data_IF_865047578950
#
_entry.id   IF_865047578950
#
_cell.length_a   1.000
_cell.length_b   1.000
_cell.length_c   1.000
_cell.angle_alpha   90.00
_cell.angle_beta   90.00
_cell.angle_gamma   90.00
#
_symmetry.space_group_name_H-M   'P 1'
#
loop_
_entity.id
_entity.type
_entity.pdbx_description
1 polymer ?
#
# COMPACT_ATOMS: atom_id res chain seq x y z
N UNK A 1 9.05 -26.32 -9.03
CA UNK A 1 9.21 -25.48 -8.62
C UNK A 1 8.59 -24.15 -8.08
N UNK A 2 7.86 -23.69 -7.49
CA UNK A 2 6.82 -22.46 -7.17
C UNK A 2 8.37 -21.47 -7.70
N UNK A 3 7.40 -20.69 -9.04
CA UNK A 3 8.21 -19.36 -8.80
C UNK A 3 7.47 -18.72 -7.87
N UNK A 4 8.79 -18.33 -6.97
CA UNK A 4 8.08 -17.57 -6.16
C UNK A 4 8.61 -15.63 -6.40
N UNK A 5 7.18 -14.93 -6.49
CA UNK A 5 7.92 -13.57 -7.10
C UNK A 5 7.99 -12.30 -6.30
N UNK A 6 9.04 -11.76 -6.17
CA UNK A 6 9.72 -10.76 -5.47
C UNK A 6 8.38 -9.72 -5.17
N UNK A 7 7.43 -8.74 -4.28
CA UNK A 7 6.72 -8.21 -4.45
C UNK A 7 7.21 -7.24 -3.65
N UNK A 8 7.83 -6.00 -3.97
CA UNK A 8 8.05 -4.98 -3.69
C UNK A 8 7.04 -3.36 -3.77
N UNK A 9 7.41 -2.94 -2.60
CA UNK A 9 6.29 -1.79 -2.23
C UNK A 9 5.28 -1.00 -3.23
N UNK A 10 5.92 -1.17 -4.48
CA UNK A 10 5.11 -0.64 -5.73
C UNK A 10 4.44 -1.59 -6.20
N UNK A 11 4.90 -2.71 -6.67
CA UNK A 11 4.27 -3.60 -6.92
C UNK A 11 3.25 -4.26 -6.04
N UNK A 12 3.11 -4.29 -4.83
CA UNK A 12 1.97 -4.36 -3.92
C UNK A 12 1.47 -3.65 -3.95
N UNK A 13 1.33 -2.28 -3.83
CA UNK A 13 0.49 -1.30 -3.80
C UNK A 13 -0.88 -0.84 -5.21
N UNK A 14 0.21 -1.47 -6.59
CA UNK A 14 -0.39 -1.16 -7.38
C UNK A 14 -1.20 -2.67 -8.16
N UNK A 15 -1.00 -3.95 -7.39
CA UNK A 15 -1.76 -4.87 -7.18
C UNK A 15 -3.04 -4.87 -6.37
N UNK A 16 -2.70 -4.15 -5.13
CA UNK A 16 -3.82 -3.68 -4.22
C UNK A 16 -4.90 -2.84 -4.78
N UNK A 17 -4.30 -1.82 -5.72
CA UNK A 17 -5.26 -0.93 -5.99
C UNK A 17 -5.98 -1.28 -7.71
N UNK A 18 -5.36 -2.33 -8.24
CA UNK A 18 -5.84 -3.16 -9.99
C UNK A 18 -6.94 -4.08 -9.49
N UNK A 19 -6.76 -4.60 -8.01
CA UNK A 19 -7.25 -6.05 -7.63
C UNK A 19 -9.17 -5.93 -6.72
N UNK A 20 -10.14 -6.06 -8.30
CA UNK A 20 -11.26 -6.21 -7.90
C UNK A 20 -11.74 -7.28 -6.88
N UNK A 21 -11.73 -7.11 -5.65
CA UNK A 21 -12.46 -7.94 -5.00
C UNK A 21 -13.78 -8.21 -4.87
N UNK A 22 -14.43 -9.20 -4.58
CA UNK A 22 -16.04 -9.35 -4.56
C UNK A 22 -16.79 -10.08 -3.29
N UNK A 23 -18.02 -10.08 -2.79
CA UNK A 23 -18.47 -10.67 -1.80
C UNK A 23 -18.78 -11.65 -1.29
N UNK A 24 -18.14 -12.56 -2.18
CA UNK A 24 -18.64 -14.13 -1.89
C UNK A 24 -17.83 -14.99 -1.03
N UNK A 25 -17.14 -14.28 -0.61
CA UNK A 25 -16.81 -14.88 0.83
C UNK A 25 -16.73 -14.24 2.19
N UNK A 26 -18.06 -13.05 1.85
CA UNK A 26 -18.35 -12.23 3.08
C UNK A 26 -17.36 -11.51 3.95
N UNK A 27 -16.00 -10.91 3.00
CA UNK A 27 -15.19 -9.76 3.09
C UNK A 27 -13.85 -10.46 4.32
N UNK A 28 -13.98 -12.23 4.58
CA UNK A 28 -12.83 -12.63 5.46
C UNK A 28 -13.05 -11.79 6.67
N UNK A 29 -14.06 -11.69 7.10
CA UNK A 29 -13.62 -10.94 8.55
C UNK A 29 -13.38 -11.30 9.99
N UNK A 30 -13.45 -12.56 9.87
CA UNK A 30 -12.57 -13.52 10.94
C UNK A 30 -10.45 -13.11 11.15
N UNK A 31 -10.30 -12.98 9.31
CA UNK A 31 -9.00 -12.16 9.06
C UNK A 31 -8.88 -11.02 9.04
N UNK A 32 -9.54 -10.05 9.61
CA UNK A 32 -9.04 -8.55 9.67
C UNK A 32 -7.44 -8.57 11.02
N UNK A 33 -7.74 -9.33 11.85
CA UNK A 33 -6.58 -9.51 12.52
C UNK A 33 -5.70 -11.19 12.04
N UNK A 34 -4.96 -11.42 12.80
CA UNK A 34 -4.26 -12.63 12.63
C UNK A 34 -5.10 -13.79 13.03
N UNK A 35 -5.20 -14.52 12.00
CA UNK A 35 -5.68 -15.75 12.78
C UNK A 35 -5.38 -17.29 11.75
N UNK A 36 -5.63 -18.06 12.81
CA UNK A 36 -4.77 -19.46 12.10
C UNK A 36 -5.50 -20.30 11.28
N UNK A 37 -4.71 -20.76 10.20
CA UNK A 37 -5.40 -21.52 9.18
C UNK A 37 -6.16 -22.34 9.43
N UNK A 38 -7.64 -22.16 8.40
CA UNK A 38 -8.48 -22.88 8.61
C UNK A 38 -8.42 -23.75 6.89
N UNK A 39 -8.85 -25.23 7.15
CA UNK A 39 -8.71 -26.15 5.80
C UNK A 39 -10.30 -25.35 4.93
N UNK A 40 -11.00 -24.39 5.12
CA UNK A 40 -11.90 -23.38 4.16
C UNK A 40 -11.02 -22.72 3.74
N UNK A 41 -10.13 -21.85 4.10
CA UNK A 41 -9.27 -20.87 3.78
C UNK A 41 -7.88 -21.67 2.41
N UNK A 42 -7.49 -22.60 3.50
CA UNK A 42 -5.96 -23.33 2.66
C UNK A 42 -6.69 -23.75 0.92
N UNK A 43 -7.70 -24.41 1.27
CA UNK A 43 -8.39 -24.98 -0.28
C UNK A 43 -8.60 -23.93 -0.99
N UNK A 44 -8.87 -22.77 -0.73
CA UNK A 44 -9.28 -21.61 -1.75
C UNK A 44 -8.10 -20.38 -2.03
N UNK A 45 -6.81 -20.45 -1.37
CA UNK A 45 -5.82 -19.58 -1.38
C UNK A 45 -4.90 -20.39 -2.71
N UNK A 46 -3.72 -19.07 -3.36
CA UNK A 46 -2.90 -19.51 -4.12
C UNK A 46 -1.86 -18.52 -3.58
N UNK A 47 -1.15 -18.45 -3.67
CA UNK A 47 0.45 -18.34 -3.62
C UNK A 47 0.59 -16.80 -4.37
N UNK A 48 0.83 -15.98 -4.35
CA UNK A 48 1.15 -15.11 -5.73
C UNK A 48 2.34 -14.19 -5.26
N UNK A 49 2.87 -14.40 -4.42
CA UNK A 49 4.63 -13.72 -4.17
C UNK A 49 5.00 -13.61 -2.75
N UNK A 50 5.83 -12.98 -2.93
CA UNK A 50 6.48 -12.67 -1.46
C UNK A 50 7.05 -11.46 -1.59
N UNK A 51 6.51 -10.57 -0.10
CA UNK A 51 6.87 -9.46 0.24
C UNK A 51 8.53 -8.97 0.30
N UNK A 52 9.26 -8.84 -0.25
CA UNK A 52 10.81 -8.20 -0.82
C UNK A 52 10.67 -7.36 0.37
N UNK A 53 10.55 -6.88 1.04
CA UNK A 53 10.67 -5.14 1.74
C UNK A 53 11.97 -5.49 2.98
N UNK A 54 12.80 -4.67 3.28
CA UNK A 54 13.58 -5.46 4.31
C UNK A 54 13.18 -4.52 6.03
N UNK A 55 13.72 -5.33 6.68
CA UNK A 55 12.80 -4.53 8.69
C UNK A 55 14.10 -3.40 8.58
N UNK A 56 12.81 -2.82 9.34
CA UNK A 56 13.68 -1.48 9.97
C UNK A 56 14.91 -2.12 11.59
N UNK A 57 15.19 -1.40 12.04
CA UNK A 57 15.77 -1.21 12.96
C UNK A 57 14.87 -1.53 14.42
N UNK A 58 14.04 -1.14 14.36
CA UNK A 58 12.59 -1.13 15.72
C UNK A 58 11.71 -2.07 15.32
N UNK A 59 12.46 -2.99 14.66
CA UNK A 59 10.90 -4.09 13.71
C UNK A 59 10.10 -5.13 15.21
N UNK A 60 10.41 -4.77 16.11
CA UNK A 60 9.30 -5.24 17.25
C UNK A 60 8.63 -4.44 18.02
N UNK A 61 9.09 -3.48 17.76
CA UNK A 61 8.39 -1.71 18.67
C UNK A 61 6.86 -1.71 18.60
N UNK A 62 6.03 -2.53 17.25
CA UNK A 62 5.21 -2.07 16.48
C UNK A 62 4.05 -3.15 17.49
N UNK A 63 2.60 -2.40 17.79
CA UNK A 63 1.55 -3.55 18.38
C UNK A 63 1.27 -3.92 16.65
N UNK A 64 1.74 -5.18 15.88
CA UNK A 64 0.95 -5.98 14.71
C UNK A 64 -0.18 -7.02 14.82
N UNK A 65 -0.68 -6.54 16.64
CA UNK A 65 -1.94 -7.65 16.58
C UNK A 65 -3.24 -6.66 16.46
N UNK A 66 -4.34 -7.20 16.42
CA UNK A 66 -5.76 -6.85 16.31
C UNK A 66 -6.38 -6.26 14.66
N UNK A 67 -7.87 -6.23 14.73
CA UNK A 67 -8.39 -6.01 13.45
C UNK A 67 -7.72 -4.69 13.00
N UNK A 68 -7.72 -3.89 13.57
CA UNK A 68 -6.84 -2.16 13.01
C UNK A 68 -6.08 -1.86 13.08
N UNK A 69 -5.02 -2.66 13.77
CA UNK A 69 -3.62 -2.68 13.98
C UNK A 69 -2.85 -2.38 12.21
N UNK A 70 -1.78 -1.07 12.28
CA UNK A 70 -1.27 -0.33 11.08
C UNK A 70 -0.79 -2.17 10.58
N UNK A 71 -0.47 -1.76 9.27
CA UNK A 71 0.67 -2.80 8.52
C UNK A 71 1.64 -1.86 8.42
N UNK A 72 2.51 -2.05 9.14
CA UNK A 72 3.81 -1.73 8.82
C UNK A 72 4.85 -2.69 8.48
N UNK A 73 5.65 -2.14 7.26
CA UNK A 73 6.63 -2.78 6.36
C UNK A 73 7.62 -3.06 6.65
N UNK A 74 8.38 -2.40 7.79
CA UNK A 74 9.77 -1.95 8.86
C UNK A 74 9.39 -2.51 9.93
N UNK A 75 8.46 -3.51 10.31
CA UNK A 75 8.30 -4.13 11.51
C UNK A 75 7.90 -5.69 11.43
N UNK A 76 8.11 -6.69 12.20
CA UNK A 76 7.17 -7.60 12.08
C UNK A 76 6.34 -7.85 12.48
N UNK A 77 5.12 -8.58 11.59
CA UNK A 77 5.75 -9.98 10.95
C UNK A 77 5.61 -9.06 9.50
N UNK A 78 5.55 -8.20 9.14
CA UNK A 78 4.89 -7.66 7.62
C UNK A 78 6.57 -7.83 6.54
N UNK A 79 7.64 -7.36 7.09
CA UNK A 79 8.64 -7.63 6.06
C UNK A 79 8.51 -9.45 5.89
N UNK A 80 8.90 -9.06 4.82
CA UNK A 80 8.98 -10.99 4.57
C UNK A 80 7.46 -11.78 4.33
N UNK A 81 6.40 -11.31 5.03
CA UNK A 81 5.49 -12.34 4.41
C UNK A 81 5.01 -12.87 3.10
N UNK A 82 4.26 -14.10 2.96
CA UNK A 82 3.99 -14.58 1.70
C UNK A 82 2.95 -13.56 1.42
N UNK A 83 2.34 -13.56 0.15
CA UNK A 83 0.90 -12.90 -0.42
C UNK A 83 0.42 -14.20 -1.06
N UNK A 84 -1.23 -14.46 -0.41
CA UNK A 84 -1.94 -15.25 -0.55
C UNK A 84 -3.18 -14.48 -1.13
N UNK A 85 -3.76 -15.12 -2.59
CA UNK A 85 -5.22 -14.19 -3.20
C UNK A 85 -6.31 -15.59 -3.11
N UNK A 86 -7.52 -15.58 -2.55
CA UNK A 86 -8.98 -15.98 -2.46
C UNK A 86 -8.80 -15.97 -4.33
N UNK A 87 -9.39 -17.37 -4.53
CA UNK A 87 -9.31 -17.65 -5.33
C UNK A 87 -11.07 -17.22 -6.18
N UNK A 88 -11.72 -17.07 -4.83
CA UNK A 88 -13.16 -17.25 -4.94
C UNK A 88 -13.37 -15.10 -5.19
N UNK A 89 -12.78 -14.75 -4.64
CA UNK A 89 -13.30 -13.43 -3.93
C UNK A 89 -12.17 -12.53 -3.99
N UNK A 90 -10.79 -12.92 -4.62
CA UNK A 90 -9.71 -12.14 -5.05
C UNK A 90 -9.23 -11.25 -3.69
N UNK A 91 -9.41 -11.48 -2.66
CA UNK A 91 -9.01 -10.74 -1.52
C UNK A 91 -7.56 -11.31 -1.21
N UNK A 92 -6.83 -10.90 -0.61
CA UNK A 92 -5.28 -10.65 -0.71
C UNK A 92 -4.91 -10.61 1.28
N UNK A 93 -4.44 -11.94 1.21
CA UNK A 93 -3.31 -12.31 2.55
C UNK A 93 -2.30 -11.93 2.92
N UNK A 94 -1.77 -11.47 3.45
CA UNK A 94 -0.09 -11.87 4.27
C UNK A 94 -0.22 -13.20 5.58
N UNK A 95 0.56 -14.14 5.04
CA UNK A 95 0.91 -14.94 5.36
C UNK A 95 2.61 -15.01 6.22
N UNK A 96 2.37 -15.44 7.59
CA UNK A 96 3.70 -16.01 8.02
C UNK A 96 3.45 -17.30 8.95
N UNK A 97 4.37 -17.87 9.28
CA UNK A 97 4.79 -18.85 10.20
C UNK A 97 5.20 -18.46 11.84
N UNK A 98 4.50 -18.78 12.65
CA UNK A 98 4.75 -18.07 14.55
C UNK A 98 5.44 -19.49 14.80
N UNK A 99 6.19 -19.30 15.22
CA UNK A 99 7.20 -19.76 15.54
C UNK A 99 7.23 -20.02 17.23
N UNK A 100 6.57 -18.78 18.07
CA UNK A 100 5.69 -18.88 19.13
C UNK A 100 5.47 -20.19 20.38
N UNK A 101 5.86 -20.87 21.45
CA UNK A 101 4.93 -21.35 22.18
C UNK A 101 4.45 -23.11 22.05
N UNK A 102 3.69 -23.76 21.53
CA UNK A 102 2.77 -24.82 21.53
C UNK A 102 3.02 -25.42 20.35
N UNK A 103 4.05 -24.59 19.58
CA UNK A 103 4.05 -25.37 17.67
C UNK A 103 4.34 -24.46 16.59
N UNK A 104 4.42 -24.57 15.82
CA UNK A 104 4.02 -23.32 14.14
C UNK A 104 2.89 -23.34 14.42
N UNK A 105 2.27 -22.00 14.35
CA UNK A 105 0.81 -21.41 13.52
C UNK A 105 0.94 -20.97 12.75
N UNK A 106 0.32 -21.23 11.24
CA UNK A 106 0.17 -21.09 10.34
C UNK A 106 -0.58 -19.31 10.51
N UNK A 107 -0.20 -18.72 10.42
CA UNK A 107 -0.94 -17.18 10.51
C UNK A 107 -1.30 -16.57 9.12
N UNK A 108 -2.86 -16.14 8.89
CA UNK A 108 -3.40 -15.35 7.67
C UNK A 108 -3.93 -13.57 8.60
N UNK A 109 -3.29 -13.28 7.42
CA UNK A 109 -4.12 -11.57 7.96
C UNK A 109 -4.95 -10.94 6.82
N UNK A 110 -6.03 -10.83 6.22
CA UNK A 110 -6.71 -9.88 5.05
C UNK A 110 -5.45 -8.08 5.30
N UNK A 111 -5.29 -8.11 3.52
CA UNK A 111 -4.50 -6.69 3.63
C UNK A 111 -5.49 -5.76 2.89
N UNK A 112 -5.63 -4.92 4.23
CA UNK A 112 -6.52 -3.56 3.72
C UNK A 112 -5.80 -2.79 3.54
N UNK A 113 -5.80 -1.95 2.49
CA UNK A 113 -4.75 -0.81 1.49
C UNK A 113 -4.69 0.22 2.93
N UNK A 114 -6.60 0.64 3.26
CA UNK A 114 -6.40 1.68 4.53
C UNK A 114 -5.69 1.55 5.91
N UNK A 115 -4.98 0.38 6.44
CA UNK A 115 -4.21 0.47 7.15
C UNK A 115 -2.89 0.53 6.77
N UNK A 116 -2.56 0.61 5.34
CA UNK A 116 -1.17 0.45 5.33
C UNK A 116 -0.30 1.61 5.81
N UNK A 117 0.68 1.58 6.69
CA UNK A 117 1.56 2.54 7.28
C UNK A 117 2.29 3.32 6.22
N UNK A 118 1.63 4.42 6.00
CA UNK A 118 2.68 4.30 4.23
C UNK A 118 4.23 5.30 4.57
N UNK A 119 3.99 6.05 6.50
CA UNK A 119 5.60 6.36 6.95
C UNK A 119 6.65 4.82 6.82
N UNK A 120 6.40 3.96 6.89
CA UNK A 120 6.68 2.25 7.22
C UNK A 120 7.57 2.46 5.75
N UNK A 121 6.78 2.88 4.89
CA UNK A 121 7.61 2.37 3.19
C UNK A 121 8.58 3.01 3.29
N UNK A 122 10.00 2.43 3.29
CA UNK A 122 11.10 3.23 2.49
C UNK A 122 12.13 3.07 0.81
N UNK A 123 11.17 3.56 0.24
CA UNK A 123 11.50 3.21 -1.53
C UNK A 123 12.89 3.58 -1.83
N UNK A 124 13.31 2.32 -2.39
CA UNK A 124 14.83 3.03 -3.23
C UNK A 124 14.72 4.18 -4.05
N UNK A 125 13.41 3.69 -4.93
CA UNK A 125 13.28 4.90 -6.14
C UNK A 125 11.83 5.06 -5.61
N UNK A 126 11.27 6.37 -5.93
CA UNK A 126 10.20 7.19 -6.20
C UNK A 126 8.97 6.01 -6.77
N UNK A 127 8.01 6.11 -5.86
CA UNK A 127 6.73 4.96 -5.81
C UNK A 127 5.40 5.58 -5.84
N UNK A 128 4.28 5.00 -6.77
CA UNK A 128 3.40 5.70 -6.37
C UNK A 128 2.33 4.92 -5.22
N UNK A 129 1.58 5.78 -4.58
CA UNK A 129 1.31 5.76 -3.15
C UNK A 129 -0.38 5.46 -3.54
N UNK A 130 -1.08 6.75 -4.27
CA UNK A 130 -1.79 6.74 -4.61
C UNK A 130 -2.46 7.56 -5.95
N UNK A 131 -3.57 6.91 -6.55
CA UNK A 131 -3.62 7.83 -7.91
C UNK A 131 -5.26 7.90 -8.75
N UNK A 132 -5.52 8.56 -9.90
CA UNK A 132 -7.15 8.51 -9.64
C UNK A 132 -6.82 9.22 -11.26
N UNK A 133 -6.69 8.14 -11.80
CA UNK A 133 -6.53 8.32 -13.22
C UNK A 133 -5.78 9.34 -14.11
N UNK A 134 -6.19 10.47 -14.58
CA UNK A 134 -5.90 11.82 -15.23
C UNK A 134 -5.80 12.86 -14.02
N UNK A 135 -6.43 12.60 -12.87
CA UNK A 135 -6.74 14.14 -11.87
C UNK A 135 -5.39 14.50 -11.26
N UNK A 136 -4.83 13.09 -10.86
CA UNK A 136 -3.47 13.12 -9.94
C UNK A 136 -2.73 11.96 -9.81
N UNK A 137 -1.47 12.02 -9.45
CA UNK A 137 -0.99 11.17 -8.83
C UNK A 137 0.07 11.48 -7.88
N UNK A 138 -0.06 11.00 -6.36
CA UNK A 138 0.63 11.44 -5.46
C UNK A 138 2.09 10.21 -4.95
N UNK A 139 2.72 10.54 -4.93
CA UNK A 139 4.46 9.86 -4.91
C UNK A 139 5.23 10.16 -3.98
N UNK A 140 5.40 9.08 -3.17
CA UNK A 140 6.48 8.60 -2.08
C UNK A 140 8.15 8.61 -2.69
N UNK A 141 8.89 9.54 -2.46
CA UNK A 141 10.27 9.42 -2.73
C UNK A 141 11.07 9.20 -1.79
N UNK A 142 12.51 8.33 -2.27
CA UNK A 142 13.56 8.03 -1.83
C UNK A 142 14.20 8.66 -0.29
N UNK A 143 13.59 10.29 -0.12
CA UNK A 143 13.92 10.79 0.51
C UNK A 143 12.92 11.41 1.45
N UNK A 144 12.11 10.46 1.45
CA UNK A 144 10.75 10.57 2.27
C UNK A 144 9.91 11.38 1.92
N UNK A 145 9.92 12.65 0.92
CA UNK A 145 8.95 13.70 0.59
C UNK A 145 7.94 12.79 -0.32
N UNK A 146 6.99 14.00 -0.51
CA UNK A 146 5.71 13.38 -0.99
C UNK A 146 5.38 14.35 -1.96
N UNK A 147 4.87 13.73 -3.30
CA UNK A 147 4.80 14.40 -4.51
C UNK A 147 3.49 14.41 -5.09
N UNK A 148 2.92 15.27 -5.54
CA UNK A 148 1.41 15.54 -5.89
C UNK A 148 1.96 16.04 -7.59
N UNK A 149 1.25 15.16 -8.27
CA UNK A 149 1.29 15.75 -9.97
C UNK A 149 -0.20 15.58 -10.20
N UNK A 150 -0.39 17.01 -11.04
CA UNK A 150 -1.68 16.94 -11.92
C UNK A 150 -1.67 16.87 -13.39
N UNK A 151 -2.44 16.27 -14.50
CA UNK A 151 -2.16 16.32 -15.55
C UNK A 151 -3.33 17.23 -16.10
N UNK A 152 -2.59 18.17 -16.95
CA UNK A 152 -3.81 19.50 -17.57
C UNK A 152 -3.46 19.04 -18.81
N UNK A 153 -4.81 19.77 -19.48
CA UNK A 153 -4.71 19.29 -21.41
C UNK A 153 -4.87 21.08 -21.47
N UNK A 154 -3.63 21.65 -21.59
CA UNK A 154 -3.10 23.02 -22.24
C UNK A 154 -2.40 22.46 -23.89
N UNK A 155 -2.72 22.78 -24.60
CA UNK A 155 -2.38 22.71 -26.07
C UNK A 155 -2.13 20.62 -26.09
N UNK A 156 -0.29 21.15 -26.30
CA UNK A 156 0.05 19.23 -25.75
C UNK A 156 -0.27 18.34 -24.71
N UNK A 157 -0.65 19.05 -23.90
CA UNK A 157 -1.01 18.66 -22.25
C UNK A 157 0.41 18.49 -21.83
N UNK A 158 -0.17 18.77 -20.42
CA UNK A 158 1.66 19.42 -19.65
C UNK A 158 0.95 18.55 -18.04
N UNK A 159 2.71 18.06 -17.86
CA UNK A 159 2.15 17.62 -16.18
C UNK A 159 2.99 18.66 -15.14
N UNK A 160 2.12 18.75 -14.03
CA UNK A 160 2.44 19.98 -13.09
C UNK A 160 2.64 19.24 -12.27
N UNK A 161 4.03 19.24 -11.21
CA UNK A 161 4.63 18.98 -10.05
C UNK A 161 4.44 19.75 -8.92
N UNK A 162 4.12 19.23 -8.09
CA UNK A 162 4.28 20.04 -6.32
C UNK A 162 4.71 18.67 -5.29
N UNK A 163 6.15 19.08 -4.73
CA UNK A 163 6.16 18.71 -3.75
C UNK A 163 5.60 18.93 -2.23
N UNK A 164 4.68 18.14 -1.65
CA UNK A 164 4.33 18.57 -0.27
C UNK A 164 5.00 19.52 0.80
N UNK A 165 4.85 20.34 1.57
CA UNK A 165 5.21 20.99 2.48
C UNK A 165 4.92 20.13 3.85
N UNK A 166 6.19 20.16 4.94
CA UNK A 166 5.58 18.99 5.92
C UNK A 166 3.88 18.79 6.36
N UNK A 167 3.31 20.52 6.75
CA UNK A 167 1.73 20.34 6.98
C UNK A 167 1.07 19.87 6.10
N UNK A 168 1.39 19.77 4.46
CA UNK A 168 0.56 19.03 3.67
C UNK A 168 0.72 18.10 3.74
N UNK A 169 1.73 17.53 3.68
CA UNK A 169 2.13 15.57 3.98
C UNK A 169 1.23 15.24 5.15
N UNK A 170 1.88 15.58 6.34
CA UNK A 170 1.23 15.56 8.03
C UNK A 170 -0.81 15.11 7.59
N UNK A 171 -1.19 16.44 6.70
CA UNK A 171 -2.74 16.05 6.12
C UNK A 171 -3.13 15.13 5.78
N UNK A 172 -1.76 14.55 4.28
CA UNK A 172 -2.66 13.60 3.66
C UNK A 172 -2.79 12.63 4.65
N UNK A 173 -2.00 12.23 5.48
CA UNK A 173 -1.51 10.97 6.06
C UNK A 173 -2.66 10.86 6.70
N UNK A 174 -3.09 12.22 7.44
CA UNK A 174 -4.27 11.64 8.21
C UNK A 174 -5.75 11.81 7.73
N UNK A 175 -5.68 12.52 6.54
CA UNK A 175 -7.35 12.76 6.00
C UNK A 175 -7.32 12.04 4.46
N UNK A 176 -6.26 11.80 4.18
CA UNK A 176 -5.74 11.47 2.53
C UNK A 176 -6.06 12.80 1.87
N UNK A 177 -6.45 12.36 0.33
CA UNK A 177 -6.29 13.03 -0.90
C UNK A 177 -7.37 14.38 -0.99
N UNK A 178 -8.15 14.04 0.00
CA UNK A 178 -9.01 15.14 0.52
C UNK A 178 -8.66 16.44 0.95
N UNK A 179 -7.50 16.36 1.80
CA UNK A 179 -6.97 17.61 2.50
C UNK A 179 -6.15 18.28 1.70
N UNK A 180 -5.87 17.69 0.23
CA UNK A 180 -5.26 18.23 -0.72
C UNK A 180 -5.95 18.89 -1.79
N UNK A 181 -7.68 18.87 -1.77
CA UNK A 181 -8.15 19.59 -2.87
C UNK A 181 -7.99 20.83 -2.88
N UNK A 182 -7.93 22.12 -1.81
CA UNK A 182 -7.36 23.30 -2.18
C UNK A 182 -5.93 23.25 -3.30
N UNK A 183 -4.64 22.43 -2.60
CA UNK A 183 -3.77 22.27 -3.47
C UNK A 183 -3.86 21.69 -5.22
N UNK A 184 -4.97 21.11 -5.33
CA UNK A 184 -5.38 20.70 -6.45
C UNK A 184 -5.54 21.55 -7.65
N UNK A 185 -6.93 22.34 -6.87
CA UNK A 185 -7.35 23.55 -7.52
C UNK A 185 -6.58 24.60 -7.79
N UNK A 186 -5.48 24.98 -6.88
CA UNK A 186 -4.69 25.62 -7.08
C UNK A 186 -3.49 25.60 -7.93
N UNK A 187 -2.84 23.86 -8.24
CA UNK A 187 -2.23 23.54 -9.37
C UNK A 187 -3.03 23.75 -10.23
N UNK A 188 -3.83 23.46 -10.49
CA UNK A 188 -5.15 23.54 -11.74
C UNK A 188 -4.99 25.20 -12.31
N UNK A 189 -5.55 25.73 -11.64
CA UNK A 189 -5.51 27.48 -11.56
C UNK A 189 -4.21 27.79 -11.93
N UNK A 190 -3.14 27.54 -11.00
CA UNK A 190 -1.93 28.98 -11.08
C UNK A 190 -1.11 28.15 -11.45
N UNK A 191 -0.96 26.81 -12.43
CA UNK A 191 -0.39 25.94 -12.86
C UNK A 191 1.34 26.49 -13.28
N UNK A 192 1.09 27.77 -13.93
CA UNK A 192 2.64 28.68 -14.08
C UNK A 192 3.32 28.81 -12.74
N UNK A 193 2.54 28.80 -11.41
CA UNK A 193 3.76 28.77 -10.12
C UNK A 193 4.28 27.18 -10.22
N UNK A 194 4.48 26.38 -10.93
CA UNK A 194 4.67 25.36 -10.14
C UNK A 194 5.11 24.50 -11.31
N UNK A 195 6.18 23.46 -10.82
CA UNK A 195 7.19 22.78 -11.96
C UNK A 195 6.73 22.22 -13.10
N UNK A 196 6.70 22.34 -13.90
CA UNK A 196 5.94 21.71 -15.25
C UNK A 196 7.19 20.44 -15.66
N UNK A 197 6.74 19.40 -15.83
CA UNK A 197 7.95 18.03 -15.86
C UNK A 197 7.90 17.51 -16.88
N UNK A 198 6.67 17.39 -17.88
CA UNK A 198 6.26 16.85 -19.30
C UNK A 198 5.49 17.58 -19.93
N UNK A 199 6.08 17.50 -21.22
CA UNK A 199 4.87 18.26 -22.20
C UNK A 199 4.62 16.60 -23.07
N UNK A 200 3.12 16.57 -22.80
CA UNK A 200 2.78 14.90 -23.66
C UNK A 200 2.66 15.76 -25.32
#
# INVERSE_FOLDING_TARGET
METTFDIDEQKLLHFLASTKVNDACGGHTDFWEWHNETEALKTNLTKIGQIAIQPGEKQWEAPYWGQDAKIRFDCYPYYGCDLYQCQKCHTVFFYYVELGGHGPQKRYRVVRKALIDLESLTPTHRIIIDYKGMDYIMYKNPDLTYGLLISKTIGVGIDVYHQLSKEEQERYLTDGIESLNDRLKDMDTNYTNYKVTSWR
#
